data_IF_905418401447
#
_entry.id   IF_905418401447
#
_cell.length_a   1.000
_cell.length_b   1.000
_cell.length_c   1.000
_cell.angle_alpha   90.00
_cell.angle_beta   90.00
_cell.angle_gamma   90.00
#
_symmetry.space_group_name_H-M   'P 1'
#
loop_
_entity.id
_entity.type
_entity.pdbx_description
1 polymer ?
#
# COMPACT_ATOMS: atom_id res chain seq x y z
N UNK A 1 4.03 -0.50 9.16
CA UNK A 1 3.39 -0.68 8.00
C UNK A 1 3.94 -0.97 6.72
N UNK A 2 3.62 -1.44 5.71
CA UNK A 2 4.83 -2.04 4.51
C UNK A 2 4.32 -1.03 3.44
N UNK A 3 5.18 -0.55 2.79
CA UNK A 3 4.93 -0.43 1.05
C UNK A 3 5.31 -1.23 0.08
N UNK A 4 4.55 -1.28 -0.61
CA UNK A 4 5.34 -2.57 -1.85
C UNK A 4 4.79 -2.14 -2.85
N UNK A 5 5.85 -1.77 -3.99
CA UNK A 5 5.99 -0.96 -5.75
C UNK A 5 6.76 -1.43 -5.83
N UNK A 6 6.59 -1.99 -7.63
CA UNK A 6 7.72 -2.05 -8.32
C UNK A 6 8.70 -0.80 -8.70
N UNK A 7 8.36 0.11 -8.64
CA UNK A 7 8.88 1.54 -8.52
C UNK A 7 9.33 1.98 -7.52
N UNK A 8 10.66 1.77 -7.78
CA UNK A 8 12.06 2.26 -6.21
C UNK A 8 11.49 3.60 -5.61
N UNK A 9 11.23 4.58 -6.66
CA UNK A 9 11.91 5.83 -6.81
C UNK A 9 9.83 6.35 -6.01
N UNK A 10 9.32 5.30 -6.31
CA UNK A 10 7.88 5.66 -5.37
C UNK A 10 7.84 5.11 -3.82
N UNK A 11 8.08 4.39 -3.69
CA UNK A 11 9.00 2.91 -2.32
C UNK A 11 9.44 4.00 -1.76
N UNK A 12 10.64 4.92 -2.17
CA UNK A 12 11.28 5.82 -1.12
C UNK A 12 10.63 7.30 -0.92
N UNK A 13 9.76 7.68 -1.89
CA UNK A 13 8.87 8.61 -1.90
C UNK A 13 7.83 8.51 -0.88
N UNK A 14 7.17 7.43 -0.87
CA UNK A 14 6.23 7.18 -0.03
C UNK A 14 6.83 6.74 1.33
N UNK A 15 7.99 5.89 1.71
CA UNK A 15 8.89 5.34 2.91
C UNK A 15 9.11 6.77 3.53
N UNK A 16 9.52 7.35 2.86
CA UNK A 16 10.40 8.69 3.31
C UNK A 16 9.11 9.52 3.87
N UNK A 17 8.14 10.40 3.55
CA UNK A 17 7.18 10.23 3.85
C UNK A 17 6.30 9.94 5.13
N UNK A 18 5.87 8.59 4.70
CA UNK A 18 5.25 7.95 6.18
C UNK A 18 6.59 8.30 7.28
N UNK A 19 7.88 8.04 7.47
CA UNK A 19 8.72 8.07 8.24
C UNK A 19 8.86 9.36 9.04
N UNK A 20 8.05 10.56 7.93
CA UNK A 20 8.44 11.25 8.78
C UNK A 20 6.93 11.80 9.15
N UNK A 21 6.17 11.19 8.90
CA UNK A 21 5.22 10.94 9.83
C UNK A 21 4.67 10.83 10.79
N UNK A 22 5.92 9.79 11.67
CA UNK A 22 6.11 9.20 12.51
C UNK A 22 5.67 7.16 12.50
N UNK A 23 5.55 7.21 11.42
CA UNK A 23 5.25 5.42 10.94
C UNK A 23 6.70 4.97 10.89
N UNK A 24 6.44 3.59 11.89
CA UNK A 24 7.35 2.37 11.31
C UNK A 24 6.91 1.71 9.86
N UNK A 25 8.14 1.74 9.05
CA UNK A 25 7.63 1.32 7.61
C UNK A 25 9.01 0.69 7.10
N UNK A 26 8.02 -0.57 6.63
CA UNK A 26 9.16 -1.50 5.89
C UNK A 26 8.95 -1.79 4.21
N UNK A 27 9.64 -1.56 3.69
CA UNK A 27 9.44 -1.68 1.81
C UNK A 27 9.83 -2.89 1.71
N UNK A 28 9.46 -3.00 0.14
CA UNK A 28 9.20 -4.51 -0.89
C UNK A 28 9.08 -3.89 -2.23
N UNK A 29 10.31 -3.81 -3.02
CA UNK A 29 10.14 -3.78 -4.43
C UNK A 29 9.89 -5.12 -5.26
N UNK A 30 9.18 -6.07 -4.20
CA UNK A 30 8.94 -7.46 -4.99
C UNK A 30 8.14 -7.96 -4.18
N UNK A 31 7.17 -9.03 -4.51
CA UNK A 31 6.05 -9.51 -4.10
C UNK A 31 6.70 -10.92 -2.96
N UNK A 32 8.33 -11.35 -3.16
CA UNK A 32 8.63 -12.44 -1.87
C UNK A 32 9.19 -11.26 -0.98
N UNK A 33 9.33 -10.24 -0.91
CA UNK A 33 10.32 -9.32 0.10
C UNK A 33 8.91 -8.70 0.94
N UNK A 34 7.66 -8.84 0.43
CA UNK A 34 6.02 -8.35 0.85
C UNK A 34 5.93 -9.66 1.42
N UNK A 35 6.11 -10.63 1.35
CA UNK A 35 5.94 -11.78 1.93
C UNK A 35 6.49 -12.28 3.21
N UNK A 36 7.99 -12.12 2.86
CA UNK A 36 8.67 -12.40 3.76
C UNK A 36 8.48 -11.06 5.30
N UNK A 37 8.59 -9.72 4.78
CA UNK A 37 7.75 -8.78 6.05
C UNK A 37 6.45 -9.49 6.88
N UNK A 38 5.78 -9.33 5.93
CA UNK A 38 4.22 -10.10 6.50
C UNK A 38 4.61 -11.21 7.37
N UNK A 39 5.52 -11.99 7.48
CA UNK A 39 6.03 -13.22 7.86
C UNK A 39 6.94 -13.34 8.93
N UNK A 40 7.79 -11.86 9.31
CA UNK A 40 8.46 -11.63 9.93
C UNK A 40 7.99 -10.55 11.02
N UNK A 41 7.22 -9.27 10.60
CA UNK A 41 6.93 -8.34 11.41
C UNK A 41 5.13 -8.22 11.83
N UNK A 42 4.51 -7.30 12.62
CA UNK A 42 3.35 -7.00 12.87
C UNK A 42 3.19 -5.98 12.00
N UNK A 43 2.53 -6.34 10.88
CA UNK A 43 2.57 -5.13 9.96
C UNK A 43 0.72 -4.90 10.04
N UNK A 44 -0.12 -4.22 9.93
CA UNK A 44 -1.52 -3.54 10.21
C UNK A 44 -1.98 -3.59 9.33
N UNK A 45 -1.01 -2.69 8.40
CA UNK A 45 -1.52 -1.81 7.28
C UNK A 45 -0.44 -1.68 6.05
N UNK A 46 -0.76 -2.31 5.01
CA UNK A 46 0.23 -2.22 4.19
C UNK A 46 -0.34 -1.18 2.27
N UNK A 47 0.45 -0.40 1.84
CA UNK A 47 0.11 0.57 0.70
C UNK A 47 0.88 -0.10 -0.66
N UNK A 48 -0.16 -0.84 -1.48
CA UNK A 48 0.48 -2.06 -2.16
C UNK A 48 -0.09 -1.63 -3.71
N UNK A 49 0.75 -1.38 -5.09
CA UNK A 49 0.20 -0.97 -5.97
C UNK A 49 -0.36 -2.43 -6.58
N UNK A 50 -1.10 -2.48 -7.41
CA UNK A 50 -2.08 -2.99 -8.10
C UNK A 50 -1.61 -3.94 -8.48
N UNK A 51 -0.41 -3.67 -9.49
CA UNK A 51 0.42 -4.75 -10.31
C UNK A 51 1.07 -5.57 -9.90
N UNK A 52 1.75 -5.86 -8.53
CA UNK A 52 1.83 -6.45 -7.21
C UNK A 52 1.38 -7.28 -6.11
N UNK A 53 0.12 -7.07 -6.89
CA UNK A 53 -1.12 -8.09 -6.13
C UNK A 53 -1.13 -9.25 -6.02
N UNK A 54 0.38 -9.81 -6.01
CA UNK A 54 0.30 -10.96 -6.00
C UNK A 54 0.53 -11.46 -4.48
N UNK A 55 0.27 -10.51 -3.40
CA UNK A 55 0.39 -11.05 -1.44
C UNK A 55 -1.01 -11.03 -1.28
N UNK A 56 -1.60 -12.38 -0.51
CA UNK A 56 -2.37 -12.11 0.15
C UNK A 56 -1.96 -14.26 1.15
N UNK A 57 -3.10 -13.98 2.48
CA UNK A 57 -3.61 -13.41 2.93
C UNK A 57 -3.42 -12.81 4.22
N UNK A 58 -5.16 -11.96 4.71
CA UNK A 58 -5.17 -10.51 6.20
C UNK A 58 -4.30 -10.11 6.26
N UNK A 59 -3.76 -9.10 5.31
CA UNK A 59 -3.26 -7.74 5.76
C UNK A 59 -3.91 -6.35 5.29
N UNK A 60 -4.58 -6.04 5.96
CA UNK A 60 -5.24 -4.85 5.75
C UNK A 60 -4.21 -3.78 4.43
N UNK A 61 -5.23 -3.52 2.92
CA UNK A 61 -4.37 -3.17 2.33
C UNK A 61 -5.09 -1.85 1.51
N UNK A 62 -4.49 -0.79 1.30
CA UNK A 62 -4.64 0.82 0.98
C UNK A 62 -3.83 0.39 -0.44
N UNK A 63 -4.83 0.13 -1.76
CA UNK A 63 -4.32 -0.16 -3.35
C UNK A 63 -3.81 1.21 -3.70
N UNK A 64 -2.75 1.36 -4.48
CA UNK A 64 -1.97 2.30 -5.32
C UNK A 64 -2.35 2.04 -6.81
N UNK A 65 -2.46 2.71 -7.92
CA UNK A 65 -2.46 2.35 -9.20
C UNK A 65 -2.25 3.53 -10.31
N UNK A 66 -1.30 3.69 -11.08
CA UNK A 66 -1.38 4.39 -12.73
C UNK A 66 -2.43 3.54 -13.31
N UNK A 67 -2.88 2.45 -13.29
CA UNK A 67 -4.18 1.88 -13.62
C UNK A 67 -5.79 3.11 -13.80
N UNK A 68 -6.11 3.70 -14.73
CA UNK A 68 -7.74 4.68 -14.95
C UNK A 68 -8.51 3.73 -15.17
N UNK A 69 -8.28 2.69 -15.35
CA UNK A 69 -9.52 1.56 -15.79
C UNK A 69 -10.23 1.18 -14.72
N UNK A 70 -11.68 1.24 -14.32
CA UNK A 70 -12.56 1.06 -12.94
C UNK A 70 -12.44 -0.23 -13.20
N UNK A 71 -12.47 -1.68 -13.94
CA UNK A 71 -12.92 -2.54 -13.71
C UNK A 71 -11.55 -3.14 -12.58
N UNK A 72 -10.58 -2.70 -13.12
CA UNK A 72 -8.88 -2.98 -11.93
C UNK A 72 -9.08 -2.22 -10.56
N UNK A 73 -9.76 -1.22 -10.48
CA UNK A 73 -9.71 -0.85 -9.19
C UNK A 73 -10.80 -1.05 -8.65
N UNK A 74 -12.30 -1.90 -9.31
CA UNK A 74 -13.55 -2.46 -8.68
C UNK A 74 -12.76 -4.24 -7.97
N UNK A 75 -12.11 -4.60 -9.04
CA UNK A 75 -10.88 -5.82 -8.65
C UNK A 75 -10.07 -5.48 -7.47
N UNK A 76 -9.42 -4.88 -7.38
CA UNK A 76 -9.02 -4.12 -6.16
C UNK A 76 -9.87 -4.71 -4.68
N UNK A 77 -11.35 -3.70 -4.82
CA UNK A 77 -11.72 -3.92 -3.82
C UNK A 77 -12.65 -5.15 -3.50
N UNK A 78 -12.71 -5.77 -4.85
CA UNK A 78 -13.52 -7.32 -4.39
C UNK A 78 -12.60 -8.40 -3.78
N UNK A 79 -11.07 -7.77 -4.15
CA UNK A 79 -10.51 -8.24 -2.96
C UNK A 79 -10.03 -8.32 -1.99
N UNK A 80 -10.86 -7.31 -1.37
CA UNK A 80 -10.60 -6.95 0.39
C UNK A 80 -9.73 -5.74 0.31
N UNK A 81 -9.42 -4.51 -0.74
CA UNK A 81 -8.94 -3.54 -0.09
C UNK A 81 -9.46 -3.04 0.38
N UNK A 82 -8.69 -1.80 1.50
CA UNK A 82 -9.88 -0.93 1.96
C UNK A 82 -9.99 0.06 1.19
N UNK A 83 -8.97 0.83 0.68
CA UNK A 83 -8.80 2.03 -0.43
C UNK A 83 -8.41 1.66 -1.67
N UNK A 84 -8.53 2.50 -2.53
CA UNK A 84 -7.81 2.32 -4.01
C UNK A 84 -7.29 3.31 -4.44
N UNK A 85 -6.18 4.63 -4.47
CA UNK A 85 -5.80 6.02 -4.54
C UNK A 85 -5.03 5.41 -6.66
N UNK A 86 -5.39 6.61 -7.27
CA UNK A 86 -5.06 6.20 -8.54
C UNK A 86 -3.51 7.70 -8.23
N UNK A 87 -2.43 6.90 -8.77
CA UNK A 87 -1.56 7.47 -9.68
C UNK A 87 -1.66 8.76 -10.60
N UNK A 88 -1.09 10.21 -10.60
CA UNK A 88 -0.80 10.46 -9.24
C UNK A 88 -1.30 10.58 -8.38
N UNK A 89 -0.84 10.67 -6.98
CA UNK A 89 -1.93 11.25 -5.63
C UNK A 89 -1.79 11.82 -5.14
N UNK A 90 -1.94 12.74 -4.70
CA UNK A 90 -1.39 13.79 -2.94
C UNK A 90 -1.08 12.69 -1.69
N UNK A 91 -0.30 13.02 -1.47
CA UNK A 91 0.25 12.63 -0.14
C UNK A 91 -0.63 13.12 1.23
N UNK A 92 -1.27 14.08 1.17
CA UNK A 92 -2.27 14.34 1.72
C UNK A 92 -3.67 13.72 1.80
N UNK A 93 -3.78 13.29 0.80
CA UNK A 93 -4.99 12.61 0.28
C UNK A 93 -4.69 10.73 0.83
N UNK A 94 -3.14 10.55 0.43
CA UNK A 94 -3.02 8.96 1.27
C UNK A 94 -3.12 9.33 2.56
N UNK A 95 -2.09 10.27 3.12
CA UNK A 95 -2.57 9.81 4.67
C UNK A 95 -3.78 10.47 5.11
N UNK A 96 -4.79 10.88 4.74
CA UNK A 96 -6.16 11.44 5.13
C UNK A 96 -6.40 9.39 5.12
N UNK A 97 -6.37 8.85 4.30
CA UNK A 97 -7.09 7.25 4.11
C UNK A 97 -6.40 6.15 5.14
N UNK A 98 -5.33 6.41 5.26
CA UNK A 98 -4.32 5.72 6.53
C UNK A 98 -4.63 6.30 7.82
N UNK A 99 -5.05 7.32 7.89
CA UNK A 99 -5.64 7.76 9.62
C UNK A 99 -7.00 7.24 9.77
N UNK A 100 -7.73 7.80 8.85
CA UNK A 100 -9.15 7.07 9.01
C UNK A 100 -9.88 5.77 8.88
N UNK A 101 -7.79 4.62 8.53
CA UNK A 101 -7.99 3.35 8.40
C UNK A 101 -8.10 3.16 9.98
N UNK A 102 -6.72 3.78 10.90
CA UNK A 102 -5.99 3.31 12.04
C UNK A 102 -6.86 4.00 13.64
N UNK A 103 -8.09 4.30 12.51
CA UNK A 103 -9.67 4.61 13.99
C UNK A 103 -10.38 3.67 13.71
N UNK A 104 -10.83 2.60 13.15
CA UNK A 104 -11.45 1.41 13.02
C UNK A 104 -11.07 0.35 13.51
#
# INVERSE_FOLDING_TARGET
MLVVDDEPDVVVLLSSYLVEEGFKVYTATKPSQAIEHVQKYPIDLAIIDIAMKQIKPNLEAIMITAYKDAKKVVEAFRAGAYDCIIKPFNLKYLRTAIMAKMIE
#
